data_IF_653622665673
#
_entry.id   IF_653622665673
#
_cell.length_a   1.000
_cell.length_b   1.000
_cell.length_c   1.000
_cell.angle_alpha   90.00
_cell.angle_beta   90.00
_cell.angle_gamma   90.00
#
_symmetry.space_group_name_H-M   'P 1'
#
loop_
_entity.id
_entity.type
_entity.pdbx_description
1 polymer ?
#
# COMPACT_ATOMS: atom_id res chain seq x y z
N UNK A 1 -28.00 -26.51 42.50
CA UNK A 1 -28.73 -25.80 41.75
C UNK A 1 -27.72 -24.63 41.91
N UNK A 2 -27.06 -24.07 40.67
CA UNK A 2 -27.40 -24.26 39.42
C UNK A 2 -25.67 -24.30 38.70
N UNK A 3 -25.19 -25.53 38.25
CA UNK A 3 -24.66 -25.40 36.74
C UNK A 3 -25.47 -25.42 35.75
N UNK A 4 -24.89 -24.51 34.90
CA UNK A 4 -25.27 -24.04 33.74
C UNK A 4 -26.10 -22.65 33.28
N UNK A 5 -25.35 -22.22 32.93
CA UNK A 5 -25.47 -20.59 32.23
C UNK A 5 -24.41 -20.51 31.09
N UNK A 6 -23.36 -21.44 30.83
CA UNK A 6 -22.79 -20.70 29.45
C UNK A 6 -23.62 -20.59 28.48
N UNK A 7 -24.38 -19.17 27.96
CA UNK A 7 -24.77 -19.20 26.90
C UNK A 7 -24.00 -18.97 25.39
N UNK A 8 -23.90 -20.48 25.36
CA UNK A 8 -23.67 -20.88 23.79
C UNK A 8 -23.73 -19.47 22.55
N UNK A 9 -22.73 -18.62 22.13
CA UNK A 9 -22.75 -18.01 20.95
C UNK A 9 -23.49 -18.59 19.96
N UNK A 10 -24.46 -18.12 19.32
CA UNK A 10 -24.57 -18.89 18.19
C UNK A 10 -23.50 -18.35 16.86
N UNK A 11 -23.68 -19.34 15.95
CA UNK A 11 -22.85 -18.51 14.90
C UNK A 11 -21.85 -17.82 14.69
N UNK A 12 -20.73 -17.60 15.08
CA UNK A 12 -19.90 -17.10 14.02
C UNK A 12 -19.54 -17.21 12.84
N UNK A 13 -19.44 -16.41 11.69
CA UNK A 13 -19.52 -16.99 10.33
C UNK A 13 -18.40 -17.72 10.32
N UNK A 14 -18.16 -19.13 9.38
CA UNK A 14 -17.05 -19.59 9.27
C UNK A 14 -15.44 -18.87 8.81
N UNK A 15 -14.55 -18.94 8.93
CA UNK A 15 -13.36 -17.88 8.47
C UNK A 15 -13.31 -18.36 7.36
N UNK A 16 -13.73 -17.76 5.72
CA UNK A 16 -13.92 -18.07 4.76
C UNK A 16 -12.17 -17.64 4.14
N UNK A 17 -11.61 -18.12 3.89
CA UNK A 17 -10.45 -17.76 3.06
C UNK A 17 -10.39 -17.52 1.87
N UNK A 18 -10.45 -16.22 1.17
CA UNK A 18 -10.43 -15.84 -0.16
C UNK A 18 -9.27 -15.62 -0.78
N UNK A 19 -9.05 -16.29 -2.09
CA UNK A 19 -7.87 -15.79 -2.97
C UNK A 19 -8.14 -14.40 -3.56
N UNK A 20 -7.15 -13.61 -3.08
CA UNK A 20 -7.04 -12.05 -3.48
C UNK A 20 -5.74 -12.13 -4.55
N UNK A 21 -5.90 -12.24 -5.74
CA UNK A 21 -5.18 -11.23 -6.44
C UNK A 21 -4.79 -10.16 -7.07
N UNK A 22 -3.80 -9.23 -7.06
CA UNK A 22 -3.65 -8.09 -7.55
C UNK A 22 -4.26 -8.09 -8.84
N UNK A 23 -4.56 -7.21 -9.48
CA UNK A 23 -5.17 -6.93 -10.79
C UNK A 23 -4.63 -5.82 -11.64
N UNK A 24 -3.77 -6.29 -12.42
CA UNK A 24 -3.20 -4.95 -13.29
C UNK A 24 -4.08 -3.55 -13.46
N UNK A 25 -3.88 -2.53 -13.74
CA UNK A 25 -4.50 -1.78 -14.41
C UNK A 25 -5.50 -1.63 -15.51
N UNK A 26 -6.50 -0.75 -16.06
CA UNK A 26 -6.87 -0.74 -17.75
C UNK A 26 -5.75 -0.27 -18.35
N UNK A 27 -5.88 -0.57 -19.74
CA UNK A 27 -5.29 0.08 -21.09
C UNK A 27 -4.79 1.42 -20.80
N UNK A 28 -3.48 1.86 -21.06
CA UNK A 28 -3.14 3.49 -20.80
C UNK A 28 -3.02 3.76 -19.82
N UNK A 29 -3.67 3.37 -18.59
CA UNK A 29 -3.28 3.46 -17.36
C UNK A 29 -2.02 2.67 -16.72
N UNK A 30 -1.52 3.37 -15.83
CA UNK A 30 -0.33 2.35 -14.67
C UNK A 30 -0.51 3.13 -13.42
N UNK A 31 0.22 1.77 -12.49
CA UNK A 31 -0.11 1.81 -11.23
C UNK A 31 0.40 2.22 -10.25
N UNK A 32 0.65 2.96 -9.28
CA UNK A 32 1.45 3.36 -8.82
C UNK A 32 1.59 2.42 -7.18
N UNK A 33 2.27 1.78 -6.65
CA UNK A 33 2.26 1.51 -5.48
C UNK A 33 3.67 2.09 -4.66
N UNK A 34 3.35 2.80 -3.56
CA UNK A 34 4.43 2.94 -2.89
C UNK A 34 4.10 2.52 -0.98
N UNK A 35 5.18 2.51 -0.24
CA UNK A 35 5.04 2.22 1.13
C UNK A 35 6.76 2.81 1.64
N UNK A 36 6.08 3.86 3.26
CA UNK A 36 7.38 4.35 3.66
C UNK A 36 7.47 3.46 5.06
N UNK A 37 8.32 3.75 5.38
CA UNK A 37 9.10 2.68 6.66
C UNK A 37 9.93 3.60 7.12
N UNK A 38 9.51 3.51 8.37
CA UNK A 38 10.48 4.12 9.65
C UNK A 38 11.22 3.34 10.62
N UNK A 39 12.10 2.99 11.06
CA UNK A 39 12.91 2.15 12.02
C UNK A 39 12.67 3.04 13.51
N UNK A 40 12.29 2.25 13.82
CA UNK A 40 11.02 2.61 15.66
C UNK A 40 12.45 3.25 16.31
N UNK A 41 13.72 2.34 16.26
CA UNK A 41 15.03 3.02 17.51
C UNK A 41 15.53 4.26 17.33
N UNK A 42 15.49 4.47 16.11
CA UNK A 42 16.22 5.88 15.49
C UNK A 42 15.36 7.35 14.43
N UNK A 43 14.28 6.71 14.44
CA UNK A 43 13.11 7.57 13.52
C UNK A 43 13.83 7.34 12.53
N UNK A 44 14.58 6.69 11.97
CA UNK A 44 15.20 6.91 10.41
C UNK A 44 13.74 6.32 9.34
N UNK A 45 13.90 6.91 8.24
CA UNK A 45 12.46 6.77 7.36
C UNK A 45 13.35 6.51 6.35
N UNK A 46 12.30 5.91 5.42
CA UNK A 46 12.44 5.23 3.93
C UNK A 46 11.72 5.26 3.06
N UNK A 47 11.41 5.59 1.93
CA UNK A 47 9.87 5.86 0.94
C UNK A 47 10.35 4.81 0.08
N UNK A 48 9.52 3.42 -0.87
CA UNK A 48 10.14 3.38 -2.38
C UNK A 48 8.69 2.83 -3.08
N UNK A 49 8.66 2.83 -3.98
CA UNK A 49 7.43 2.37 -4.63
C UNK A 49 7.96 1.75 -6.10
N UNK A 50 6.85 1.34 -6.54
CA UNK A 50 6.91 0.27 -8.02
C UNK A 50 5.71 1.04 -9.58
N UNK A 51 5.77 1.22 -10.10
CA UNK A 51 5.13 1.52 -11.41
C UNK A 51 4.65 0.48 -12.13
N UNK A 52 3.39 -0.39 -12.60
CA UNK A 52 3.23 -1.31 -13.02
C UNK A 52 2.16 -0.61 -14.16
N UNK A 53 2.70 -1.32 -15.46
CA UNK A 53 1.82 -0.94 -16.62
C UNK A 53 0.56 -2.23 -16.58
N UNK A 54 -0.38 -1.93 -17.54
CA UNK A 54 -1.92 -2.24 -18.00
C UNK A 54 -1.33 -4.33 -18.35
N UNK A 55 -0.04 -4.57 -18.05
CA UNK A 55 0.21 -6.02 -18.49
C UNK A 55 0.27 -6.65 -17.14
N UNK A 56 1.24 -5.35 -15.77
CA UNK A 56 1.40 -6.38 -14.59
C UNK A 56 2.74 -5.84 -14.75
N UNK A 57 3.68 -5.89 -15.94
CA UNK A 57 5.37 -5.54 -15.98
C UNK A 57 5.21 -4.36 -15.09
N UNK A 58 6.78 -4.34 -14.80
CA UNK A 58 6.58 -3.79 -13.30
C UNK A 58 8.09 -2.00 -14.81
N UNK A 59 7.61 -1.48 -14.69
CA UNK A 59 7.75 0.15 -15.69
C UNK A 59 9.04 0.70 -15.19
N UNK A 60 8.70 0.88 -13.91
CA UNK A 60 9.96 1.40 -12.69
C UNK A 60 9.85 1.28 -11.58
N UNK A 61 10.98 1.65 -10.84
CA UNK A 61 10.64 0.98 -9.45
C UNK A 61 11.73 2.13 -8.23
N UNK A 62 11.78 2.86 -7.23
CA UNK A 62 11.91 3.60 -6.46
C UNK A 62 12.43 3.68 -5.15
N UNK A 63 13.42 4.10 -4.70
CA UNK A 63 13.97 4.43 -3.17
C UNK A 63 14.30 5.64 -2.65
N UNK A 64 13.84 5.71 -1.85
CA UNK A 64 14.44 7.37 -1.01
C UNK A 64 14.77 6.98 0.56
N UNK A 65 15.75 7.71 0.98
CA UNK A 65 16.12 8.06 2.70
C UNK A 65 15.51 9.29 2.28
N UNK A 66 14.89 9.70 3.74
CA UNK A 66 14.14 10.34 3.85
C UNK A 66 14.49 11.10 5.34
N UNK A 67 16.33 10.60 5.80
CA UNK A 67 16.18 11.03 6.64
C UNK A 67 15.16 10.40 8.22
N UNK A 68 15.18 11.72 8.87
CA UNK A 68 14.33 11.41 10.15
C UNK A 68 12.64 11.82 10.23
N UNK A 69 11.70 11.28 9.93
CA UNK A 69 10.46 11.83 9.41
C UNK A 69 9.22 10.46 10.24
N UNK A 70 8.03 11.19 10.14
CA UNK A 70 6.90 10.12 11.19
C UNK A 70 6.81 9.55 9.62
N UNK A 71 6.23 8.44 10.06
CA UNK A 71 5.32 7.28 8.59
C UNK A 71 4.30 8.00 8.22
N UNK A 72 3.91 8.58 8.61
CA UNK A 72 2.45 9.14 7.16
C UNK A 72 3.59 10.31 6.72
N UNK A 73 4.53 10.90 6.70
CA UNK A 73 5.41 11.63 6.11
C UNK A 73 6.29 10.55 4.64
N UNK A 74 6.89 9.78 5.54
CA UNK A 74 7.59 8.90 4.33
C UNK A 74 6.25 8.02 3.33
N UNK A 75 5.53 7.58 3.92
CA UNK A 75 4.24 7.34 3.31
C UNK A 75 4.07 8.36 1.72
N UNK A 76 3.66 9.63 2.41
CA UNK A 76 3.05 10.75 1.53
C UNK A 76 4.12 11.21 0.47
N UNK A 77 5.63 10.73 1.27
CA UNK A 77 6.45 11.36 0.31
C UNK A 77 7.11 10.18 -0.66
N UNK A 78 7.04 8.61 -0.66
CA UNK A 78 6.78 7.89 -1.46
C UNK A 78 5.80 7.88 -2.67
N UNK A 79 4.21 8.26 -2.14
CA UNK A 79 3.27 8.73 -3.48
C UNK A 79 3.87 9.99 -4.41
N UNK A 80 4.20 11.13 -3.79
CA UNK A 80 4.61 12.26 -4.14
C UNK A 80 5.90 12.05 -5.47
N UNK A 81 6.84 11.13 -5.21
CA UNK A 81 7.74 10.84 -5.69
C UNK A 81 7.79 10.13 -6.96
N UNK A 82 6.91 9.28 -6.72
CA UNK A 82 6.35 8.07 -7.39
C UNK A 82 5.31 8.70 -8.56
N UNK A 83 4.57 9.69 -8.44
CA UNK A 83 3.82 10.73 -9.42
C UNK A 83 4.10 11.48 -10.06
N UNK A 84 5.48 11.81 -9.22
CA UNK A 84 6.34 13.11 -10.51
C UNK A 84 7.29 11.94 -11.04
N UNK A 85 7.92 10.51 -10.63
CA UNK A 85 8.65 9.45 -11.57
C UNK A 85 7.30 9.10 -12.88
N UNK A 86 6.18 8.63 -12.38
CA UNK A 86 5.15 8.71 -13.43
C UNK A 86 5.05 9.53 -14.54
N UNK A 87 4.93 10.82 -14.24
CA UNK A 87 4.76 12.36 -14.71
C UNK A 87 6.17 12.49 -15.73
N UNK A 88 7.20 11.73 -15.65
CA UNK A 88 8.45 12.20 -15.95
C UNK A 88 8.96 10.99 -17.59
N UNK A 89 8.14 9.85 -16.84
CA UNK A 89 7.88 8.68 -17.94
C UNK A 89 6.68 9.19 -18.98
N UNK A 90 5.61 9.77 -18.75
CA UNK A 90 5.10 10.67 -19.91
C UNK A 90 3.65 9.73 -19.32
N UNK A 91 3.56 9.22 -17.93
CA UNK A 91 2.14 8.59 -17.78
C UNK A 91 1.35 9.88 -17.79
N UNK A 92 0.35 9.55 -17.66
CA UNK A 92 -1.52 10.84 -17.47
C UNK A 92 -2.54 10.40 -17.11
N UNK A 93 -2.37 8.58 -16.40
CA UNK A 93 -3.81 8.30 -15.90
C UNK A 93 -2.76 7.52 -15.03
N UNK A 94 -2.59 7.51 -13.53
CA UNK A 94 -1.74 6.25 -12.88
C UNK A 94 -2.78 6.29 -11.40
N UNK A 95 -3.35 4.98 -11.29
CA UNK A 95 -3.91 4.52 -10.18
C UNK A 95 -3.09 4.57 -9.30
N UNK A 96 -2.84 5.34 -7.94
CA UNK A 96 -2.03 5.56 -6.20
C UNK A 96 -2.83 4.20 -5.56
N UNK A 97 -2.51 3.09 -5.61
CA UNK A 97 -2.20 2.41 -4.56
C UNK A 97 -1.29 2.50 -3.51
N UNK A 98 -2.20 2.83 -2.36
CA UNK A 98 -1.22 2.69 -0.77
C UNK A 98 -2.03 2.12 -0.06
N UNK A 99 -1.29 1.20 1.37
CA UNK A 99 -1.36 0.74 2.36
C UNK A 99 -1.63 1.38 3.58
N UNK A 100 -1.27 2.97 3.72
CA UNK A 100 -1.61 3.20 4.75
C UNK A 100 -3.02 4.32 4.74
N UNK A 101 -3.81 4.06 5.66
CA UNK A 101 -5.26 4.83 6.11
C UNK A 101 -5.00 5.90 6.22
N UNK A 102 -3.92 6.59 6.88
CA UNK A 102 -3.63 8.22 7.14
C UNK A 102 -2.76 8.57 6.08
N UNK A 103 -3.00 7.83 4.87
CA UNK A 103 -2.19 8.79 3.62
C UNK A 103 -3.24 8.69 2.47
N UNK A 104 -4.51 8.17 2.50
CA UNK A 104 -5.30 7.81 1.92
C UNK A 104 -6.53 8.43 2.51
#
# INVERSE_FOLDING_TARGET
>A
MDKDRLVHSPNLPARTEVEISWKPPPPEWVTLNSDGSVLQESGHAAAGGLIRDHTGSCSAAFAINLGICSVTRAELRGAVEGLQLAWDMGHRRVRVELDSRCAV
#
